data_IF_348804195128
#
_entry.id   IF_348804195128
#
_cell.length_a   1.000
_cell.length_b   1.000
_cell.length_c   1.000
_cell.angle_alpha   90.00
_cell.angle_beta   90.00
_cell.angle_gamma   90.00
#
_symmetry.space_group_name_H-M   'P 1'
#
loop_
_entity.id
_entity.type
_entity.pdbx_description
1 polymer ?
#
# COMPACT_ATOMS: atom_id res chain seq x y z
N UNK A 1 4.48 40.51 -16.37
CA UNK A 1 4.56 38.85 -16.97
C UNK A 1 5.93 38.29 -16.20
N UNK A 2 6.11 38.30 -15.08
CA UNK A 2 7.57 37.82 -14.94
C UNK A 2 8.30 36.33 -15.24
N UNK A 3 8.98 36.38 -15.95
CA UNK A 3 9.17 35.27 -16.33
C UNK A 3 9.93 35.00 -15.58
N UNK A 4 9.30 33.27 -14.74
CA UNK A 4 10.56 32.70 -13.64
C UNK A 4 11.06 31.44 -14.20
N UNK A 5 12.75 32.15 -14.41
CA UNK A 5 13.27 31.41 -15.17
C UNK A 5 13.78 29.75 -13.88
N UNK A 6 13.21 28.55 -14.52
CA UNK A 6 13.20 27.39 -13.90
C UNK A 6 14.85 26.75 -14.03
N UNK A 7 15.46 26.65 -12.53
CA UNK A 7 16.69 26.45 -12.30
C UNK A 7 16.99 24.99 -12.80
N UNK A 8 17.75 24.44 -13.90
CA UNK A 8 17.60 22.94 -14.13
C UNK A 8 18.39 22.53 -13.18
N UNK A 9 18.23 21.91 -12.10
CA UNK A 9 19.28 21.10 -11.07
C UNK A 9 20.46 20.34 -12.52
N UNK A 10 21.68 20.71 -11.38
CA UNK A 10 22.26 19.64 -12.30
C UNK A 10 22.48 18.28 -11.60
N UNK A 11 22.88 17.38 -12.07
CA UNK A 11 23.16 15.95 -11.77
C UNK A 11 23.79 15.81 -10.54
N UNK A 12 23.75 14.90 -9.32
CA UNK A 12 24.08 14.97 -7.92
C UNK A 12 25.64 15.08 -8.35
N UNK A 13 26.37 14.94 -7.30
CA UNK A 13 27.99 15.02 -7.15
C UNK A 13 28.61 13.70 -7.92
N UNK A 14 29.03 13.46 -8.86
CA UNK A 14 29.71 12.14 -9.39
C UNK A 14 29.03 11.28 -9.91
N UNK A 15 28.22 11.62 -10.78
CA UNK A 15 27.69 11.28 -11.94
C UNK A 15 28.51 11.97 -13.04
N UNK A 16 29.42 11.05 -13.66
CA UNK A 16 29.90 11.25 -14.89
C UNK A 16 29.15 10.52 -16.23
N UNK A 17 27.99 11.85 -16.36
CA UNK A 17 27.86 11.89 -17.60
C UNK A 17 27.88 13.23 -18.38
N UNK A 18 28.07 13.31 -19.85
CA UNK A 18 28.16 14.73 -20.63
C UNK A 18 26.34 15.17 -21.36
N UNK A 19 25.85 13.75 -20.97
CA UNK A 19 24.34 13.82 -21.80
C UNK A 19 23.39 13.66 -20.74
N UNK A 20 22.72 13.72 -20.84
CA UNK A 20 20.70 13.92 -20.38
C UNK A 20 19.96 14.75 -21.17
N UNK A 21 18.46 13.89 -21.16
CA UNK A 21 17.56 14.04 -21.66
C UNK A 21 16.71 15.32 -20.60
N UNK A 22 16.28 16.30 -21.37
CA UNK A 22 15.46 16.63 -20.75
C UNK A 22 13.86 16.98 -21.57
N UNK A 23 12.90 16.83 -20.74
CA UNK A 23 11.73 16.79 -21.04
C UNK A 23 10.82 18.16 -20.19
N UNK A 24 10.37 19.11 -21.30
CA UNK A 24 9.37 19.91 -20.50
C UNK A 24 7.74 19.80 -20.73
N UNK A 25 7.30 20.06 -20.09
CA UNK A 25 5.78 19.45 -20.39
C UNK A 25 4.61 20.76 -19.41
N UNK A 26 3.73 21.02 -20.24
CA UNK A 26 2.72 22.07 -20.03
C UNK A 26 2.00 21.18 -19.11
N UNK A 27 1.82 22.06 -17.67
CA UNK A 27 1.15 21.69 -16.58
C UNK A 27 -0.18 22.49 -16.52
N UNK A 28 -0.49 23.51 -17.46
CA UNK A 28 -1.86 24.38 -17.36
C UNK A 28 -3.07 23.04 -17.02
N UNK A 29 -2.74 22.23 -18.14
CA UNK A 29 -3.86 20.78 -18.29
C UNK A 29 -3.33 19.83 -17.23
N UNK A 30 -3.88 19.53 -16.15
CA UNK A 30 -3.14 18.58 -15.13
C UNK A 30 -3.56 17.00 -15.77
N UNK A 31 -4.69 16.77 -16.26
CA UNK A 31 -4.36 15.41 -16.78
C UNK A 31 -3.93 15.20 -18.12
N UNK A 32 -3.45 16.10 -19.31
CA UNK A 32 -2.81 15.96 -19.92
C UNK A 32 -1.28 15.85 -19.30
N UNK A 33 -0.52 16.55 -18.58
CA UNK A 33 0.55 16.32 -18.15
C UNK A 33 1.01 15.37 -17.52
N UNK A 34 -0.24 14.58 -16.75
CA UNK A 34 0.08 13.52 -15.91
C UNK A 34 -0.12 12.29 -17.23
N UNK A 35 -0.84 12.10 -18.10
CA UNK A 35 -1.07 11.15 -19.53
C UNK A 35 0.85 11.66 -20.14
N UNK A 36 1.05 12.72 -20.10
CA UNK A 36 2.55 12.88 -21.23
C UNK A 36 3.53 12.00 -20.26
N UNK A 37 3.69 12.77 -18.74
CA UNK A 37 4.87 11.99 -18.21
C UNK A 37 5.32 10.40 -17.76
N UNK A 38 3.42 10.18 -17.64
CA UNK A 38 2.86 8.51 -17.60
C UNK A 38 3.76 8.12 -18.67
N UNK A 39 3.51 8.23 -20.84
CA UNK A 39 3.74 7.89 -21.44
C UNK A 39 5.59 7.46 -21.51
N UNK A 40 5.84 8.73 -20.66
CA UNK A 40 7.45 8.25 -21.16
C UNK A 40 8.15 7.77 -20.01
N UNK A 41 7.46 7.79 -18.70
CA UNK A 41 8.14 7.04 -17.42
C UNK A 41 7.69 5.57 -17.63
N UNK A 42 6.12 5.25 -18.78
CA UNK A 42 6.30 3.75 -18.67
C UNK A 42 4.75 4.02 -18.18
N UNK A 43 3.38 3.31 -18.72
CA UNK A 43 1.92 3.74 -17.67
C UNK A 43 2.37 2.69 -16.76
N UNK A 44 1.20 2.29 -15.93
CA UNK A 44 0.96 1.99 -15.04
C UNK A 44 0.26 0.24 -15.24
N UNK A 45 0.71 -0.89 -15.22
CA UNK A 45 0.03 -1.93 -15.57
C UNK A 45 -1.20 -2.05 -14.20
N UNK A 46 -2.12 -2.79 -14.94
CA UNK A 46 -3.18 -3.28 -14.13
C UNK A 46 -2.92 -4.36 -13.45
N UNK A 47 -3.60 -4.14 -12.22
CA UNK A 47 -3.28 -5.11 -10.56
C UNK A 47 -4.27 -6.15 -10.46
N UNK A 48 -3.49 -7.14 -10.21
CA UNK A 48 -5.24 -8.64 -9.65
C UNK A 48 -5.90 -7.65 -9.02
N UNK A 49 -7.36 -8.02 -9.31
CA UNK A 49 -8.54 -7.50 -8.67
C UNK A 49 -8.47 -7.95 -6.96
N UNK A 50 -7.92 -9.18 -6.64
CA UNK A 50 -8.20 -9.44 -5.04
C UNK A 50 -7.15 -8.42 -4.40
N UNK A 51 -5.71 -7.87 -5.32
CA UNK A 51 -5.28 -6.68 -4.51
C UNK A 51 -5.76 -5.78 -4.20
N UNK A 52 -7.01 -5.06 -4.45
CA UNK A 52 -7.96 -3.90 -4.11
C UNK A 52 -8.40 -4.47 -2.84
N UNK A 53 -8.56 -5.64 -2.05
CA UNK A 53 -9.51 -5.82 -1.18
C UNK A 53 -8.45 -5.73 -0.08
N UNK A 54 -8.87 -6.37 1.04
CA UNK A 54 -8.52 -6.33 2.54
C UNK A 54 -7.53 -7.51 2.53
N UNK A 55 -5.90 -7.09 3.10
CA UNK A 55 -5.11 -7.99 2.95
C UNK A 55 -4.48 -8.01 4.96
N UNK A 56 -4.65 -9.07 5.06
CA UNK A 56 -3.98 -9.04 7.07
C UNK A 56 -2.73 -10.04 6.86
N UNK A 57 -1.84 -8.55 7.55
CA UNK A 57 -0.60 -9.12 7.86
C UNK A 57 -0.23 -8.68 9.62
N UNK A 58 1.20 -9.20 9.53
CA UNK A 58 1.48 -8.53 10.98
C UNK A 58 2.98 -9.46 11.37
N UNK A 59 3.84 -8.91 12.22
CA UNK A 59 5.06 -9.45 12.14
C UNK A 59 5.03 -10.76 13.60
N UNK A 60 3.84 -10.67 14.09
CA UNK A 60 3.59 -11.87 15.22
C UNK A 60 2.51 -12.40 14.74
N UNK A 61 2.45 -13.34 13.58
CA UNK A 61 1.80 -14.29 12.79
C UNK A 61 2.54 -15.82 13.70
N UNK A 62 1.87 -16.55 13.74
CA UNK A 62 2.93 -17.58 14.55
C UNK A 62 3.13 -18.85 13.33
N UNK A 63 1.58 -19.44 13.37
CA UNK A 63 1.86 -20.95 12.62
C UNK A 63 1.03 -20.72 11.20
N UNK A 64 0.82 -21.81 10.77
CA UNK A 64 0.06 -22.07 10.11
C UNK A 64 -1.73 -22.41 10.91
N UNK A 65 -1.41 -22.78 11.14
CA UNK A 65 -3.02 -22.94 12.81
C UNK A 65 -3.85 -21.82 12.35
N UNK A 66 -2.67 -20.72 12.80
CA UNK A 66 -3.40 -19.53 13.43
C UNK A 66 -3.83 -19.00 12.04
N UNK A 67 -2.91 -18.57 11.18
CA UNK A 67 -3.47 -18.26 9.72
C UNK A 67 -4.80 -18.80 9.00
N UNK A 68 -5.00 -20.19 9.66
CA UNK A 68 -6.58 -20.59 9.02
C UNK A 68 -7.14 -19.96 10.10
N UNK A 69 -6.99 -20.01 11.39
CA UNK A 69 -8.06 -19.81 12.19
C UNK A 69 -8.45 -18.14 12.29
N UNK A 70 -7.79 -17.77 11.82
CA UNK A 70 -7.74 -16.34 11.43
C UNK A 70 -8.59 -15.60 10.37
N UNK A 71 -8.40 -16.51 9.14
CA UNK A 71 -9.24 -16.35 8.24
C UNK A 71 -10.53 -16.90 8.38
N UNK A 72 -11.25 -18.34 9.00
CA UNK A 72 -11.93 -18.75 9.29
C UNK A 72 -13.32 -17.29 10.10
N UNK A 73 -11.91 -17.09 11.29
CA UNK A 73 -13.15 -15.83 12.23
C UNK A 73 -12.85 -14.71 10.98
N UNK A 74 -12.27 -13.98 10.45
CA UNK A 74 -13.15 -13.19 8.96
C UNK A 74 -14.53 -13.46 8.19
N UNK A 75 -14.57 -15.21 8.35
CA UNK A 75 -15.42 -15.63 7.63
C UNK A 75 -16.49 -15.51 8.61
N UNK A 76 -16.90 -15.99 9.26
CA UNK A 76 -17.26 -15.68 10.88
C UNK A 76 -17.95 -14.82 10.72
N UNK A 77 -17.16 -13.59 10.84
CA UNK A 77 -18.02 -12.15 11.37
C UNK A 77 -18.48 -11.75 10.35
N UNK A 78 -18.10 -12.07 8.95
CA UNK A 78 -18.61 -11.66 7.13
C UNK A 78 -18.09 -10.46 7.34
N UNK A 79 -16.59 -10.27 7.73
CA UNK A 79 -15.54 -9.17 7.33
C UNK A 79 -14.81 -9.80 6.13
N UNK A 80 -14.81 -8.74 4.63
CA UNK A 80 -14.39 -9.77 3.62
C UNK A 80 -12.29 -9.37 4.07
N UNK A 81 -11.94 -10.26 3.37
CA UNK A 81 -10.38 -10.39 3.44
C UNK A 81 -10.08 -11.09 2.24
N UNK A 82 -9.29 -10.67 1.35
CA UNK A 82 -8.83 -11.19 -0.16
C UNK A 82 -7.28 -11.81 -0.18
N UNK A 83 -6.79 -11.38 1.12
CA UNK A 83 -5.24 -12.63 1.18
C UNK A 83 -4.52 -12.08 2.33
N UNK A 84 -3.71 -13.19 3.08
CA UNK A 84 -2.84 -12.82 4.18
C UNK A 84 -1.40 -12.88 3.85
N UNK A 85 -0.07 -12.26 4.48
CA UNK A 85 1.04 -12.48 3.93
C UNK A 85 1.47 -12.38 5.03
N UNK A 86 2.66 -13.85 4.79
CA UNK A 86 3.41 -14.47 6.33
C UNK A 86 4.53 -13.81 6.27
N UNK A 87 5.56 -13.37 7.24
CA UNK A 87 6.93 -12.32 6.76
C UNK A 87 7.13 -13.53 7.07
N UNK A 88 8.71 -13.53 6.66
CA UNK A 88 9.60 -14.36 6.59
C UNK A 88 10.98 -14.26 7.87
N UNK A 89 11.17 -15.12 8.27
CA UNK A 89 12.22 -15.52 9.27
C UNK A 89 13.31 -13.99 9.66
N UNK A 90 13.44 -14.07 10.70
CA UNK A 90 14.33 -12.63 11.15
C UNK A 90 13.03 -11.18 11.19
N UNK A 91 11.80 -11.06 10.57
CA UNK A 91 11.22 -10.42 10.81
C UNK A 91 9.79 -10.54 11.56
N UNK A 92 9.88 -11.91 12.21
CA UNK A 92 8.98 -12.92 13.01
C UNK A 92 9.53 -13.45 13.98
N UNK A 93 9.39 -14.15 14.98
CA UNK A 93 9.72 -15.12 15.74
C UNK A 93 9.78 -16.57 14.64
N UNK A 94 8.71 -16.74 14.25
CA UNK A 94 8.85 -17.58 13.12
C UNK A 94 8.40 -17.70 11.81
N UNK A 95 9.71 -17.14 11.36
CA UNK A 95 8.90 -17.19 9.73
C UNK A 95 9.18 -18.47 9.05
N UNK A 96 8.01 -17.71 7.77
CA UNK A 96 7.76 -18.85 6.87
C UNK A 96 8.53 -19.40 6.45
N UNK A 97 9.62 -19.28 6.19
CA UNK A 97 11.16 -19.72 5.39
C UNK A 97 12.34 -20.08 6.81
N UNK A 98 13.32 -20.77 6.02
CA UNK A 98 14.08 -21.43 7.40
C UNK A 98 14.95 -20.01 7.56
N UNK A 99 15.70 -19.39 6.84
CA UNK A 99 16.64 -18.05 6.92
C UNK A 99 16.28 -17.08 5.48
N UNK A 100 16.90 -15.99 5.80
CA UNK A 100 16.93 -15.14 5.03
C UNK A 100 18.16 -15.15 3.94
N UNK A 101 18.38 -15.51 2.39
CA UNK A 101 16.95 -15.73 1.92
C UNK A 101 16.86 -17.29 1.81
N UNK A 102 15.51 -17.73 1.54
CA UNK A 102 15.58 -18.58 1.35
C UNK A 102 14.68 -19.15 0.99
N UNK A 103 14.45 -19.94 0.39
CA UNK A 103 13.00 -20.64 -0.65
C UNK A 103 12.40 -21.38 -0.30
N UNK A 104 12.92 -22.27 1.29
CA UNK A 104 12.38 -23.12 1.90
C UNK A 104 11.15 -23.01 2.90
N UNK A 105 9.87 -23.64 3.28
CA UNK A 105 9.14 -23.65 4.28
C UNK A 105 9.98 -23.62 5.52
N UNK A 106 9.66 -23.17 6.57
CA UNK A 106 10.11 -23.52 7.96
C UNK A 106 9.22 -24.68 8.45
N UNK A 107 9.26 -26.12 8.92
CA UNK A 107 8.73 -27.07 8.44
C UNK A 107 8.56 -26.74 10.77
N UNK A 108 9.31 -26.02 11.35
CA UNK A 108 8.27 -25.59 12.73
C UNK A 108 7.26 -25.07 12.80
N UNK A 109 7.15 -23.91 11.62
CA UNK A 109 5.76 -23.42 11.13
C UNK A 109 4.30 -24.04 10.78
N UNK A 110 5.22 -24.32 9.61
CA UNK A 110 4.16 -25.31 8.99
C UNK A 110 4.43 -26.57 9.00
N UNK A 111 4.10 -27.35 9.56
CA UNK A 111 4.09 -28.78 10.42
C UNK A 111 3.48 -29.64 9.24
N UNK A 112 2.21 -29.20 8.41
CA UNK A 112 1.63 -29.72 7.40
C UNK A 112 2.46 -29.70 6.53
N UNK A 113 2.08 -30.48 5.15
CA UNK A 113 2.82 -30.07 3.85
C UNK A 113 2.22 -28.56 3.08
N UNK A 114 3.24 -27.63 3.07
CA UNK A 114 3.11 -26.35 2.63
C UNK A 114 1.71 -25.97 1.73
N UNK A 115 1.99 -27.38 0.81
CA UNK A 115 0.81 -27.30 -0.51
C UNK A 115 -0.80 -27.63 0.19
N UNK A 116 -0.78 -28.61 1.56
CA UNK A 116 -2.24 -28.38 1.94
C UNK A 116 -2.57 -26.81 2.21
N UNK A 117 -1.34 -26.77 3.12
CA UNK A 117 -1.58 -25.26 3.74
C UNK A 117 -2.79 -24.62 2.90
N UNK A 118 -1.63 -24.18 1.80
CA UNK A 118 -1.61 -23.33 0.98
C UNK A 118 -3.09 -23.49 0.56
N UNK A 119 -3.53 -24.70 0.09
CA UNK A 119 -4.88 -25.35 -0.43
C UNK A 119 -5.79 -24.58 0.24
N UNK A 120 -5.65 -25.10 1.79
CA UNK A 120 -6.82 -24.65 2.63
C UNK A 120 -7.24 -23.37 3.29
N UNK A 121 -5.79 -22.40 2.73
CA UNK A 121 -6.24 -20.68 2.42
C UNK A 121 -7.13 -20.51 1.51
N UNK A 122 -6.67 -20.78 0.07
CA UNK A 122 -7.45 -20.75 -1.52
C UNK A 122 -8.65 -21.73 -0.95
N UNK A 123 -8.95 -22.55 -0.25
CA UNK A 123 -10.75 -22.83 -0.37
C UNK A 123 -11.30 -21.96 0.59
N UNK A 124 -10.49 -21.12 1.45
CA UNK A 124 -11.05 -19.48 1.76
C UNK A 124 -11.22 -18.67 1.20
N UNK A 125 -10.93 -18.92 -0.06
CA UNK A 125 -10.76 -17.74 -0.76
C UNK A 125 -9.70 -16.41 -0.28
N UNK A 126 -8.22 -16.84 -0.02
CA UNK A 126 -7.78 -16.21 0.67
C UNK A 126 -6.03 -16.18 -0.45
N UNK A 127 -5.59 -15.28 -0.77
CA UNK A 127 -3.99 -15.53 -1.69
C UNK A 127 -3.17 -15.35 -0.79
N UNK A 128 -2.13 -16.27 -0.89
CA UNK A 128 -0.98 -16.33 0.62
C UNK A 128 -0.05 -15.27 -0.44
N UNK A 129 0.44 -14.29 0.90
CA UNK A 129 2.01 -13.43 -0.35
C UNK A 129 2.78 -13.80 0.99
N UNK A 130 3.72 -13.95 0.71
CA UNK A 130 5.25 -14.25 1.35
C UNK A 130 6.47 -12.86 1.24
N UNK A 131 6.68 -12.75 2.39
CA UNK A 131 7.11 -12.01 2.68
C UNK A 131 8.91 -12.27 2.58
N UNK A 132 10.33 -11.75 2.17
CA UNK A 132 11.49 -12.12 2.01
C UNK A 132 12.01 -10.83 1.75
N UNK A 133 13.52 -10.75 2.51
CA UNK A 133 14.57 -10.19 1.40
C UNK A 133 15.09 -11.59 0.47
N UNK A 134 14.96 -10.75 -0.52
CA UNK A 134 15.98 -11.56 -1.60
C UNK A 134 17.13 -11.37 -1.40
N UNK A 135 17.98 -11.47 -0.82
CA UNK A 135 19.32 -11.51 -0.68
C UNK A 135 19.86 -11.48 0.89
N UNK A 136 20.78 -11.90 0.85
CA UNK A 136 22.02 -11.75 2.66
C UNK A 136 22.53 -10.61 1.60
N UNK A 137 22.52 -9.50 2.86
CA UNK A 137 23.51 -8.54 3.16
C UNK A 137 24.94 -9.12 2.47
N UNK A 138 25.26 -10.07 2.87
CA UNK A 138 26.90 -10.48 2.74
C UNK A 138 26.89 -11.39 1.65
N UNK A 139 25.59 -11.48 1.22
CA UNK A 139 25.91 -12.83 0.09
C UNK A 139 25.08 -13.04 -1.41
N UNK A 140 25.09 -11.23 -1.30
CA UNK A 140 23.88 -10.63 -2.48
C UNK A 140 24.44 -11.27 -3.94
N UNK A 141 25.83 -11.38 -4.11
CA UNK A 141 26.20 -11.65 -5.05
C UNK A 141 26.46 -13.28 -5.29
N UNK A 142 27.15 -14.01 -4.05
CA UNK A 142 26.97 -15.37 -4.25
C UNK A 142 25.66 -16.27 -4.56
N UNK A 143 24.66 -15.88 -3.33
CA UNK A 143 23.67 -16.82 -3.81
C UNK A 143 23.04 -16.44 -5.13
N UNK A 144 22.09 -15.64 -5.73
CA UNK A 144 21.77 -15.31 -6.83
C UNK A 144 22.65 -14.45 -7.84
N UNK A 145 23.73 -14.39 -7.66
CA UNK A 145 24.59 -13.88 -9.45
C UNK A 145 24.16 -12.66 -9.06
N UNK A 146 23.66 -12.18 -10.18
CA UNK A 146 23.63 -10.77 -10.64
C UNK A 146 22.35 -10.39 -10.08
N UNK A 147 21.24 -10.82 -8.85
CA UNK A 147 20.10 -10.28 -8.37
C UNK A 147 19.84 -9.42 -7.32
N UNK A 148 19.93 -7.87 -7.56
CA UNK A 148 19.37 -7.48 -8.59
C UNK A 148 20.90 -7.25 -9.23
N UNK A 149 20.65 -7.29 -10.99
CA UNK A 149 22.13 -7.40 -11.90
C UNK A 149 22.67 -6.03 -11.26
N UNK A 150 23.95 -6.58 -11.72
CA UNK A 150 24.93 -5.24 -10.79
C UNK A 150 25.00 -3.69 -11.58
N UNK A 151 24.77 -3.03 -10.91
CA UNK A 151 24.80 -1.41 -11.24
C UNK A 151 25.50 -1.03 -13.02
N UNK A 152 24.67 -0.76 -13.80
CA UNK A 152 25.41 -1.43 -15.77
C UNK A 152 24.70 -2.51 -16.29
N UNK A 153 24.13 -3.28 -15.81
CA UNK A 153 24.12 -4.75 -16.28
C UNK A 153 22.43 -4.01 -16.36
N UNK A 154 22.22 -4.92 -17.67
CA UNK A 154 20.52 -5.03 -18.15
C UNK A 154 19.98 -6.26 -17.57
N UNK A 155 18.56 -5.93 -17.12
CA UNK A 155 18.05 -7.25 -16.71
C UNK A 155 17.61 -7.99 -18.26
N UNK A 156 17.39 -9.08 -18.46
CA UNK A 156 17.29 -9.75 -19.59
C UNK A 156 16.63 -11.12 -19.35
N UNK A 157 16.08 -11.53 -20.39
CA UNK A 157 14.93 -12.53 -20.20
C UNK A 157 16.00 -13.55 -19.73
N UNK A 158 17.11 -14.06 -19.56
CA UNK A 158 18.15 -14.89 -18.64
C UNK A 158 18.49 -14.95 -17.93
N UNK A 159 18.56 -13.40 -16.95
CA UNK A 159 18.53 -13.15 -15.32
C UNK A 159 16.79 -13.19 -14.83
N UNK A 160 16.11 -12.77 -15.52
CA UNK A 160 14.85 -13.29 -14.79
C UNK A 160 14.64 -15.07 -14.69
N UNK A 161 14.85 -15.78 -15.89
CA UNK A 161 14.80 -16.79 -15.78
C UNK A 161 16.03 -17.43 -14.55
N UNK A 162 16.65 -17.45 -14.77
CA UNK A 162 17.35 -17.84 -13.45
C UNK A 162 16.96 -17.42 -11.95
N UNK A 163 16.93 -16.61 -11.60
CA UNK A 163 16.14 -15.34 -10.83
C UNK A 163 14.77 -17.21 -10.12
N UNK A 164 14.06 -16.90 -11.38
CA UNK A 164 12.99 -17.15 -10.79
C UNK A 164 12.66 -18.44 -11.13
N UNK A 165 13.84 -19.06 -11.27
CA UNK A 165 13.84 -20.46 -10.70
C UNK A 165 13.91 -20.76 -9.36
N UNK A 166 14.29 -20.20 -8.64
CA UNK A 166 14.31 -20.15 -7.22
C UNK A 166 13.01 -20.31 -6.70
N UNK A 167 11.91 -19.39 -7.14
CA UNK A 167 10.65 -19.32 -7.17
C UNK A 167 9.60 -19.87 -7.08
N UNK A 168 10.14 -20.68 -8.25
CA UNK A 168 8.92 -21.68 -8.71
C UNK A 168 8.42 -22.87 -8.00
N UNK A 169 9.00 -23.32 -7.14
CA UNK A 169 8.96 -24.71 -6.42
C UNK A 169 7.88 -23.59 -4.92
N UNK A 170 7.65 -22.60 -5.12
CA UNK A 170 6.90 -21.94 -3.73
C UNK A 170 5.81 -21.23 -4.78
N UNK A 171 5.69 -21.24 -5.78
CA UNK A 171 4.41 -21.03 -6.95
C UNK A 171 4.07 -22.59 -7.21
N UNK A 172 4.53 -23.22 -7.12
CA UNK A 172 4.20 -24.97 -7.61
C UNK A 172 3.37 -25.08 -5.95
N UNK A 173 3.58 -24.78 -4.91
CA UNK A 173 3.00 -25.26 -3.70
C UNK A 173 2.10 -24.35 -3.49
N UNK A 174 1.49 -23.18 -4.05
CA UNK A 174 0.92 -22.27 -4.30
C UNK A 174 1.00 -20.75 -3.86
N UNK A 175 1.74 -20.40 -3.27
CA UNK A 175 2.24 -18.95 -3.25
C UNK A 175 1.52 -17.96 -4.48
N UNK A 176 0.74 -17.26 -4.12
CA UNK A 176 0.53 -16.14 -5.06
C UNK A 176 1.29 -14.87 -5.17
N UNK A 177 1.74 -14.08 -4.69
CA UNK A 177 2.56 -12.88 -4.80
C UNK A 177 4.00 -12.76 -3.63
N UNK A 178 4.32 -11.64 -3.76
CA UNK A 178 5.57 -11.34 -2.88
C UNK A 178 5.86 -9.96 -2.45
N UNK A 179 6.20 -10.30 -1.39
CA UNK A 179 6.98 -8.97 -0.70
C UNK A 179 8.18 -8.37 -0.54
N UNK A 180 9.20 -8.32 -1.89
CA UNK A 180 10.48 -8.33 -1.10
C UNK A 180 10.76 -6.98 -0.48
N UNK A 181 10.79 -6.83 0.64
CA UNK A 181 11.03 -5.96 1.68
C UNK A 181 12.94 -5.47 1.84
N UNK A 182 12.97 -4.31 2.38
CA UNK A 182 14.40 -3.83 2.35
C UNK A 182 14.73 -3.52 1.33
N UNK A 183 16.07 -3.12 1.13
CA UNK A 183 17.04 -2.59 -0.43
C UNK A 183 16.83 -1.18 -0.24
N UNK A 184 16.91 -0.14 0.79
CA UNK A 184 17.19 1.44 0.91
C UNK A 184 18.10 1.72 0.32
N UNK A 185 19.42 0.57 0.08
CA UNK A 185 20.52 0.79 0.00
C UNK A 185 20.96 1.19 -1.64
N UNK A 186 19.68 0.10 -2.13
CA UNK A 186 19.96 0.06 -4.00
C UNK A 186 19.85 1.86 -4.47
N UNK A 187 20.77 1.47 -5.41
CA UNK A 187 20.31 2.70 -6.57
C UNK A 187 19.28 2.82 -7.53
N UNK A 188 18.55 3.83 -7.88
CA UNK A 188 17.44 4.14 -8.79
C UNK A 188 17.67 2.92 -10.01
N UNK A 189 18.26 2.48 -10.41
CA UNK A 189 18.69 1.58 -11.00
C UNK A 189 18.44 -0.07 -10.78
N UNK A 190 18.71 -0.05 -9.50
CA UNK A 190 18.85 -1.60 -9.00
C UNK A 190 17.01 -1.75 -8.24
N UNK A 191 16.83 -0.61 -7.79
CA UNK A 191 15.17 -0.61 -7.59
C UNK A 191 14.59 -0.85 -8.66
N UNK A 192 14.37 0.02 -9.98
CA UNK A 192 13.79 -0.34 -11.19
C UNK A 192 14.31 -1.96 -11.22
N UNK A 193 14.89 -2.28 -11.80
CA UNK A 193 15.47 -4.04 -11.59
C UNK A 193 14.82 -4.60 -11.03
N UNK A 194 14.72 -4.83 -9.51
CA UNK A 194 14.07 -5.35 -8.61
C UNK A 194 12.33 -5.22 -8.86
N UNK A 195 11.92 -4.30 -9.44
CA UNK A 195 10.61 -4.20 -9.50
C UNK A 195 10.36 -4.69 -10.76
N UNK A 196 10.96 -4.95 -11.79
CA UNK A 196 10.94 -5.85 -13.22
C UNK A 196 11.38 -6.69 -13.23
N UNK A 197 12.11 -7.69 -11.95
CA UNK A 197 11.80 -9.11 -11.90
C UNK A 197 11.05 -9.89 -10.91
N UNK A 198 10.40 -9.00 -10.12
CA UNK A 198 8.91 -9.29 -9.39
C UNK A 198 7.67 -9.14 -10.20
N UNK A 199 8.04 -8.52 -11.21
CA UNK A 199 6.71 -8.81 -12.76
C UNK A 199 7.07 -9.56 -13.74
N UNK A 200 8.31 -9.48 -14.25
CA UNK A 200 8.60 -10.27 -15.26
C UNK A 200 8.72 -11.65 -14.80
N UNK A 201 8.93 -11.79 -13.75
CA UNK A 201 9.44 -13.66 -12.98
C UNK A 201 8.49 -13.99 -13.10
N UNK A 202 6.97 -13.94 -12.29
CA UNK A 202 5.88 -14.19 -12.38
C UNK A 202 5.45 -14.68 -13.58
N UNK A 203 5.42 -13.54 -14.82
CA UNK A 203 4.80 -13.78 -16.03
C UNK A 203 5.51 -14.70 -16.71
N UNK A 204 6.91 -15.61 -16.72
CA UNK A 204 7.59 -16.36 -17.09
C UNK A 204 7.17 -17.64 -16.78
N UNK A 205 6.35 -17.95 -15.45
CA UNK A 205 6.14 -19.09 -15.13
C UNK A 205 4.30 -18.97 -15.21
N UNK A 206 3.82 -17.71 -14.98
CA UNK A 206 2.18 -17.95 -14.90
C UNK A 206 1.74 -16.45 -16.27
N UNK A 207 2.09 -16.80 -17.30
CA UNK A 207 1.96 -15.24 -18.81
C UNK A 207 0.32 -14.66 -18.34
N UNK A 208 -1.01 -15.60 -18.15
CA UNK A 208 -2.17 -15.22 -17.51
C UNK A 208 -2.26 -14.73 -16.27
N UNK A 209 -1.76 -14.81 -15.29
CA UNK A 209 -1.94 -14.29 -13.84
C UNK A 209 -1.14 -12.56 -14.13
N UNK A 210 -2.36 -11.75 -13.20
CA UNK A 210 -1.27 -10.71 -13.32
C UNK A 210 -0.52 -11.09 -12.26
N UNK A 211 0.29 -10.37 -12.11
CA UNK A 211 1.56 -10.15 -11.08
C UNK A 211 1.41 -9.61 -9.97
N UNK A 212 1.76 -9.31 -8.69
CA UNK A 212 1.47 -8.49 -7.58
C UNK A 212 3.29 -8.72 -6.63
N UNK A 213 2.95 -7.53 -6.52
CA UNK A 213 4.08 -7.43 -5.19
C UNK A 213 4.41 -5.97 -4.31
N UNK A 214 4.76 -6.47 -3.46
CA UNK A 214 4.44 -5.06 -2.30
C UNK A 214 6.21 -4.35 -2.38
N UNK A 215 6.55 -3.40 -2.35
CA UNK A 215 8.41 -2.83 -2.85
C UNK A 215 8.82 -1.73 -1.14
N UNK A 216 9.21 -2.28 -0.54
CA UNK A 216 9.49 -0.76 0.25
C UNK A 216 9.83 0.40 -0.06
N UNK A 217 10.41 0.63 -1.46
CA UNK A 217 11.08 1.81 -1.86
C UNK A 217 10.63 2.12 -3.54
N UNK A 218 10.49 2.66 -4.49
CA UNK A 218 10.27 3.09 -5.67
C UNK A 218 11.06 4.30 -6.25
N UNK A 219 10.47 4.19 -7.33
CA UNK A 219 10.64 6.15 -8.19
C UNK A 219 9.70 6.18 -9.06
N UNK A 220 9.49 7.48 -9.70
CA UNK A 220 8.81 7.51 -11.26
C UNK A 220 9.38 6.32 -12.42
N UNK A 221 8.39 5.74 -12.80
CA UNK A 221 8.90 4.35 -13.78
C UNK A 221 8.30 3.12 -13.21
N UNK A 222 8.42 2.80 -11.76
CA UNK A 222 8.00 1.59 -11.21
C UNK A 222 6.94 0.80 -11.28
N UNK A 223 6.32 1.98 -11.31
CA UNK A 223 4.11 1.15 -11.77
C UNK A 223 4.19 0.64 -13.19
N UNK A 224 5.46 0.38 -13.93
CA UNK A 224 5.23 -0.47 -15.55
C UNK A 224 5.56 -1.90 -15.70
N UNK A 225 6.13 -1.96 -14.12
CA UNK A 225 6.08 -3.34 -13.67
C UNK A 225 5.16 -3.62 -12.30
N UNK A 226 4.02 -2.76 -12.03
CA UNK A 226 3.28 -3.59 -10.92
C UNK A 226 3.31 -3.00 -9.51
N UNK A 227 4.51 -2.77 -9.18
CA UNK A 227 4.77 -2.58 -8.03
C UNK A 227 4.27 -2.03 -7.25
N UNK A 228 3.89 -2.31 -5.71
CA UNK A 228 2.63 -1.36 -5.02
C UNK A 228 3.85 -1.03 -4.04
N UNK A 229 3.69 -0.03 -3.69
CA UNK A 229 4.54 0.12 -2.01
C UNK A 229 3.81 0.95 -0.85
N UNK A 230 4.48 0.69 0.07
CA UNK A 230 3.73 1.31 1.30
C UNK A 230 4.91 2.20 1.76
N UNK A 231 4.40 3.30 2.73
CA UNK A 231 5.60 4.29 3.65
C UNK A 231 6.65 3.71 4.04
N UNK A 232 6.79 2.31 4.55
CA UNK A 232 7.81 1.79 5.43
C UNK A 232 7.04 1.93 7.00
N UNK A 233 8.30 1.94 7.55
CA UNK A 233 8.07 1.65 9.37
C UNK A 233 7.67 2.67 9.61
N UNK A 234 6.73 3.28 9.85
CA UNK A 234 5.94 4.88 10.35
C UNK A 234 5.71 4.55 11.82
N UNK A 235 5.51 5.17 12.60
CA UNK A 235 5.09 5.42 13.86
C UNK A 235 3.70 5.15 14.11
N UNK A 236 2.59 5.06 15.28
CA UNK A 236 1.57 4.65 15.32
C UNK A 236 0.95 6.28 16.12
N UNK A 237 0.97 7.00 15.06
CA UNK A 237 0.55 8.24 16.20
C UNK A 237 -0.71 9.11 14.73
N UNK A 238 -1.14 10.04 15.63
CA UNK A 238 -1.99 10.68 14.98
C UNK A 238 -1.59 12.29 14.05
N UNK A 239 -0.04 12.44 14.44
CA UNK A 239 0.87 12.96 13.68
C UNK A 239 0.85 12.48 12.37
N UNK A 240 1.68 10.93 13.01
CA UNK A 240 1.93 10.22 11.30
C UNK A 240 0.55 10.14 10.57
N UNK A 241 -0.38 9.62 11.15
CA UNK A 241 -1.77 9.65 10.58
C UNK A 241 -1.83 11.01 9.57
N UNK A 242 -1.77 11.79 9.64
CA UNK A 242 -2.18 13.39 9.11
C UNK A 242 -1.48 13.45 7.88
N UNK A 243 0.55 13.30 8.49
CA UNK A 243 1.13 13.01 6.95
C UNK A 243 0.93 11.93 6.03
N UNK A 244 0.56 10.82 6.62
CA UNK A 244 0.36 10.05 5.74
C UNK A 244 -0.73 10.45 4.75
N UNK A 245 -1.34 11.25 4.90
CA UNK A 245 -2.79 11.80 3.98
C UNK A 245 -1.67 12.62 2.82
N UNK A 246 -1.06 13.21 3.01
CA UNK A 246 -0.39 14.34 2.56
C UNK A 246 0.84 13.55 1.52
N UNK A 247 1.59 12.23 2.20
CA UNK A 247 2.79 11.70 1.28
C UNK A 247 1.77 10.80 -0.10
N UNK A 248 0.63 10.55 0.39
CA UNK A 248 -0.40 9.12 -0.74
C UNK A 248 -1.18 10.12 -1.98
N UNK A 249 -0.64 11.45 -1.53
CA UNK A 249 -1.83 12.34 -2.67
C UNK A 249 -0.06 12.72 -2.86
N UNK A 250 0.74 13.09 -3.08
CA UNK A 250 2.13 13.65 -3.30
C UNK A 250 2.81 11.71 -4.29
N UNK A 251 2.71 11.15 -3.57
CA UNK A 251 3.27 9.18 -3.95
C UNK A 251 2.56 8.89 -5.49
N UNK A 252 0.94 9.43 -5.32
CA UNK A 252 0.14 9.29 -6.52
C UNK A 252 0.63 10.70 -7.77
N UNK A 253 1.29 11.68 -7.53
CA UNK A 253 1.74 12.53 -8.47
C UNK A 253 2.73 12.26 -8.98
N UNK A 254 3.32 11.39 -7.86
CA UNK A 254 4.80 11.13 -8.75
C UNK A 254 4.58 9.89 -9.80
N UNK A 255 3.31 9.39 -10.61
CA UNK A 255 3.10 8.32 -10.84
C UNK A 255 3.41 7.27 -10.06
N UNK A 256 3.17 7.21 -9.02
CA UNK A 256 3.11 5.25 -8.36
C UNK A 256 1.44 5.49 -7.63
N UNK A 257 0.67 4.98 -8.52
CA UNK A 257 -0.55 5.23 -8.43
C UNK A 257 -1.10 3.90 -7.07
N UNK A 258 0.06 2.97 -6.90
CA UNK A 258 -0.43 1.87 -6.12
C UNK A 258 0.13 2.16 -4.68
N UNK A 259 -0.52 2.83 -3.58
CA UNK A 259 0.37 3.22 -2.30
C UNK A 259 -0.60 2.64 -1.28
N UNK A 260 0.03 2.82 0.08
CA UNK A 260 -0.74 2.52 1.03
C UNK A 260 0.41 2.67 2.33
N UNK A 261 -0.07 2.59 3.78
CA UNK A 261 0.48 2.36 5.03
C UNK A 261 0.15 0.97 5.74
N UNK A 262 0.79 1.36 6.34
CA UNK A 262 0.25 -0.13 8.14
C UNK A 262 -0.48 0.61 8.54
N UNK A 263 -2.11 0.11 8.02
CA UNK A 263 -2.98 0.54 9.24
C UNK A 263 -2.75 0.47 10.93
N UNK A 264 -2.97 1.91 11.12
CA UNK A 264 -2.51 2.07 12.81
C UNK A 264 -0.81 2.10 13.27
N UNK A 265 -0.18 2.33 12.12
CA UNK A 265 0.94 2.63 12.14
C UNK A 265 1.72 1.18 12.24
N UNK A 266 3.19 1.14 11.70
CA UNK A 266 4.41 -0.24 12.00
C UNK A 266 5.06 -0.04 13.86
N UNK A 267 5.16 1.03 14.15
CA UNK A 267 6.24 1.23 15.51
C UNK A 267 4.97 1.60 16.57
N UNK A 268 4.53 0.87 17.40
CA UNK A 268 3.70 1.14 18.54
C UNK A 268 4.00 2.41 19.24
N UNK A 269 2.84 3.72 19.68
CA UNK A 269 3.42 4.05 20.59
C UNK A 269 1.82 4.10 21.56
N UNK A 270 2.20 5.48 22.57
CA UNK A 270 1.37 5.43 23.78
C UNK A 270 -0.54 6.01 22.48
N UNK A 271 0.08 6.45 21.43
CA UNK A 271 -1.29 6.56 20.81
C UNK A 271 -2.15 5.84 19.49
N UNK A 272 -1.82 4.45 19.43
CA UNK A 272 -2.28 2.96 19.29
C UNK A 272 -3.36 2.80 19.79
N UNK A 273 -4.01 3.61 20.15
CA UNK A 273 -5.56 3.37 20.42
C UNK A 273 -6.49 3.08 19.76
N UNK A 274 -7.68 2.16 19.97
CA UNK A 274 -8.68 1.77 19.52
C UNK A 274 -9.36 3.17 18.34
N UNK A 275 -9.30 4.47 18.82
CA UNK A 275 -9.43 5.72 17.96
C UNK A 275 -8.55 5.82 16.81
N UNK A 276 -7.20 5.81 17.16
CA UNK A 276 -5.86 6.12 15.92
C UNK A 276 -6.07 5.14 15.49
N UNK A 277 -6.53 3.42 15.32
CA UNK A 277 -6.64 2.24 14.64
C UNK A 277 -8.20 2.54 13.43
N UNK A 278 -9.30 2.48 14.36
CA UNK A 278 -10.23 3.19 13.65
C UNK A 278 -10.05 4.29 12.39
N UNK A 279 -9.38 5.39 13.34
CA UNK A 279 -9.52 6.61 12.09
C UNK A 279 -8.24 6.11 10.97
N UNK A 280 -7.24 5.51 10.98
CA UNK A 280 -6.75 5.14 10.02
C UNK A 280 -6.99 3.86 9.04
N UNK A 281 -7.83 2.84 10.01
CA UNK A 281 -8.39 2.14 8.87
C UNK A 281 -9.54 2.63 7.95
N UNK A 282 -10.36 3.39 8.25
CA UNK A 282 -11.21 4.39 7.36
C UNK A 282 -10.38 4.97 6.56
N UNK A 283 -9.02 5.78 6.66
CA UNK A 283 -8.58 6.45 5.75
C UNK A 283 -7.92 5.38 4.50
N UNK A 284 -7.06 3.91 5.06
CA UNK A 284 -6.70 3.33 4.07
C UNK A 284 -7.56 2.61 3.48
N UNK A 285 -9.26 2.72 3.89
CA UNK A 285 -10.06 1.66 2.99
C UNK A 285 -10.46 2.64 1.67
N UNK A 286 -9.83 3.83 1.20
CA UNK A 286 -9.63 5.50 0.40
C UNK A 286 -8.14 5.05 0.25
N UNK A 287 -7.08 4.37 0.12
CA UNK A 287 -5.76 3.88 -0.40
C UNK A 287 -5.64 2.86 -1.12
N UNK A 288 -4.69 2.77 -2.52
CA UNK A 288 -4.57 1.68 -3.19
C UNK A 288 -4.46 0.19 -2.55
N UNK A 289 -3.36 0.96 -1.34
CA UNK A 289 -3.37 -0.90 -0.53
C UNK A 289 -3.72 -0.79 0.69
N UNK A 290 -4.98 -1.59 1.01
CA UNK A 290 -5.85 -1.82 2.37
C UNK A 290 -5.23 -2.99 2.94
N UNK A 291 -4.46 -2.61 3.77
CA UNK A 291 -3.54 -3.66 4.64
C UNK A 291 -3.22 -3.40 5.96
N UNK A 292 -3.83 -4.41 6.63
CA UNK A 292 -3.46 -4.15 8.73
C UNK A 292 -2.05 -4.75 8.54
N UNK A 293 -0.94 -4.26 8.94
CA UNK A 293 0.15 -4.76 9.46
C UNK A 293 0.58 -3.63 10.79
N UNK A 294 1.77 -4.40 11.17
CA UNK A 294 2.08 -3.48 12.37
C UNK A 294 3.53 -5.06 12.92
N UNK A 295 4.37 -4.34 14.15
CA UNK A 295 4.96 -4.73 14.65
C UNK A 295 4.40 -4.73 16.33
N UNK A 296 5.09 -6.22 17.21
CA UNK A 296 4.99 -6.04 18.60
C UNK A 296 3.41 -5.98 19.26
N UNK A 297 3.45 -6.82 20.01
CA UNK A 297 2.12 -7.14 20.47
C UNK A 297 1.24 -8.16 20.08
N UNK A 298 -0.11 -8.39 20.10
CA UNK A 298 -0.82 -9.21 19.56
C UNK A 298 -0.70 -8.50 17.73
N UNK A 299 -1.40 -9.08 16.75
CA UNK A 299 -2.01 -9.33 15.77
C UNK A 299 -3.06 -8.06 15.57
N UNK A 300 -2.51 -6.93 15.07
CA UNK A 300 -3.65 -5.96 14.63
C UNK A 300 -4.97 -6.56 13.61
N UNK A 301 -6.26 -6.64 14.08
CA UNK A 301 -7.15 -7.43 13.52
C UNK A 301 -8.32 -6.26 13.36
N UNK A 302 -9.48 -6.82 12.22
CA UNK A 302 -10.40 -5.87 12.64
C UNK A 302 -11.10 -5.50 13.49
N UNK A 303 -11.17 -7.20 14.78
CA UNK A 303 -12.07 -6.82 15.48
C UNK A 303 -10.95 -6.72 17.40
N UNK A 304 -9.89 -6.39 17.03
CA UNK A 304 -9.51 -5.82 18.36
C UNK A 304 -8.55 -6.97 18.09
N UNK A 305 -7.47 -6.41 19.01
CA UNK A 305 -5.81 -6.99 19.77
C UNK A 305 -5.34 -6.72 21.02
N UNK A 306 -5.14 -7.79 21.43
CA UNK A 306 -4.56 -7.28 23.01
C UNK A 306 -2.88 -7.29 23.55
N UNK A 307 -2.36 -7.51 24.70
CA UNK A 307 -1.04 -7.54 24.63
C UNK A 307 -0.85 -9.20 24.75
N UNK A 308 0.70 -9.05 23.66
CA UNK A 308 1.44 -11.06 24.17
C UNK A 308 2.81 -10.58 24.37
N UNK A 309 3.30 -11.65 24.33
CA UNK A 309 4.63 -11.92 24.39
C UNK A 309 5.76 -12.24 23.47
N UNK A 310 4.64 -12.22 22.16
CA UNK A 310 5.41 -12.55 20.88
C UNK A 310 5.52 -11.41 20.14
N UNK A 311 6.86 -11.61 19.13
CA UNK A 311 6.93 -10.06 18.32
C UNK A 311 8.08 -9.86 19.31
N UNK A 312 9.40 -8.89 18.95
CA UNK A 312 10.17 -7.74 18.97
C UNK A 312 9.52 -7.05 20.23
N UNK A 313 10.34 -6.47 21.22
CA UNK A 313 9.98 -6.07 22.19
C UNK A 313 10.58 -4.61 21.55
N UNK A 314 9.31 -3.65 22.21
CA UNK A 314 9.73 -1.90 21.85
C UNK A 314 9.66 -1.13 23.18
N UNK A 315 10.37 -0.45 23.09
CA UNK A 315 10.77 0.71 24.35
C UNK A 315 9.50 1.61 24.50
N UNK A 316 8.92 1.60 23.88
CA UNK A 316 7.41 2.07 24.23
C UNK A 316 6.51 1.65 25.01
N UNK A 317 5.89 2.32 26.12
CA UNK A 317 4.71 2.13 26.58
C UNK A 317 3.50 1.89 25.73
N UNK A 318 3.06 0.78 25.98
CA UNK A 318 1.96 0.41 25.36
C UNK A 318 0.81 1.12 25.57
N UNK A 319 -0.47 2.02 25.10
CA UNK A 319 -1.86 1.99 25.68
C UNK A 319 -2.54 1.00 26.42
N UNK A 320 -3.30 1.41 27.10
CA UNK A 320 -4.27 1.05 28.22
C UNK A 320 -4.80 -0.72 27.39
N UNK A 321 -5.39 -1.84 28.18
CA UNK A 321 -5.56 -2.94 27.09
C UNK A 321 -6.99 -2.84 26.66
N UNK A 322 -7.63 -2.20 27.26
CA UNK A 322 -8.90 -1.18 26.95
C UNK A 322 -9.23 -1.22 26.01
N UNK A 323 -7.99 0.22 25.35
CA UNK A 323 -8.06 0.56 23.76
C UNK A 323 -7.57 -0.37 22.48
N UNK A 324 -7.12 -1.22 22.81
CA UNK A 324 -6.22 -2.19 22.17
C UNK A 324 -8.01 -3.31 21.82
N UNK A 325 -8.31 -3.70 22.47
CA UNK A 325 -9.81 -4.64 22.63
C UNK A 325 -11.02 -3.84 22.29
N UNK A 326 -10.67 -2.64 22.24
CA UNK A 326 -12.08 -1.33 22.26
C UNK A 326 -13.11 -2.32 21.35
N UNK A 327 -14.45 -2.66 21.96
CA UNK A 327 -15.66 -3.09 20.58
C UNK A 327 -15.80 -2.12 19.93
N UNK A 328 -16.01 -1.01 19.92
CA UNK A 328 -16.25 -0.15 18.91
C UNK A 328 -15.79 -0.42 17.84
N UNK A 329 -14.27 -0.94 17.47
CA UNK A 329 -13.38 -0.57 16.60
C UNK A 329 -14.18 -2.02 15.57
N UNK A 330 -14.33 -3.20 16.19
CA UNK A 330 -15.17 -4.23 14.89
C UNK A 330 -15.76 -4.01 13.77
N UNK A 331 -17.08 -2.94 14.68
CA UNK A 331 -18.18 -2.31 13.87
C UNK A 331 -17.80 -1.41 12.42
N UNK A 332 -16.89 -0.43 12.97
CA UNK A 332 -16.19 0.63 12.16
C UNK A 332 -15.40 -0.24 11.10
N UNK A 333 -14.58 -1.17 11.47
CA UNK A 333 -13.16 -1.66 10.60
C UNK A 333 -14.49 -2.80 9.53
N UNK A 334 -15.60 -3.20 9.89
CA UNK A 334 -16.33 -4.18 8.67
C UNK A 334 -16.99 -3.08 8.37
N UNK A 335 -17.98 -1.97 8.36
CA UNK A 335 -18.38 -1.13 7.64
C UNK A 335 -17.56 -0.59 6.49
N UNK A 336 -16.08 0.06 6.94
CA UNK A 336 -15.62 0.24 5.89
C UNK A 336 -14.92 -0.74 5.14
N UNK A 337 -14.89 -2.01 5.57
CA UNK A 337 -14.13 -2.81 4.59
C UNK A 337 -15.59 -3.44 3.48
N UNK A 338 -16.53 -3.38 4.26
CA UNK A 338 -17.73 -3.72 3.23
C UNK A 338 -18.08 -2.20 2.23
N UNK A 339 -17.79 -1.84 2.77
CA UNK A 339 -17.82 0.23 1.29
C UNK A 339 -16.65 -0.09 0.49
N UNK A 340 -15.58 -0.68 0.73
CA UNK A 340 -14.54 -0.70 -0.07
C UNK A 340 -14.51 -2.21 -1.07
N UNK A 341 -15.44 -2.78 -0.78
CA UNK A 341 -15.45 -3.90 -1.55
C UNK A 341 -16.66 -3.30 -2.42
N UNK A 342 -18.18 -3.01 -1.79
CA UNK A 342 -18.68 -2.33 -2.57
C UNK A 342 -18.44 -0.91 -3.77
N UNK A 343 -17.67 -0.79 -3.32
CA UNK A 343 -16.79 0.06 -4.51
C UNK A 343 -15.39 -0.46 -5.44
N UNK A 344 -15.76 -2.10 -5.32
CA UNK A 344 -14.73 -2.42 -5.88
C UNK A 344 -14.56 -2.67 -7.24
N UNK A 345 -15.66 -2.21 -7.86
CA UNK A 345 -15.43 -1.89 -9.81
C UNK A 345 -15.15 -0.85 -9.92
N UNK A 346 -15.66 0.32 -9.22
CA UNK A 346 -15.21 1.54 -9.12
C UNK A 346 -13.69 1.87 -8.92
N UNK A 347 -12.79 1.37 -7.98
CA UNK A 347 -11.78 1.21 -7.64
C UNK A 347 -10.81 0.31 -8.50
N UNK A 348 -11.24 -0.80 -9.36
CA UNK A 348 -10.38 -1.56 -10.50
C UNK A 348 -11.01 -0.62 -11.56
N UNK A 349 -12.02 0.54 -12.03
CA UNK A 349 -12.01 1.65 -12.95
C UNK A 349 -10.74 2.76 -12.66
N UNK A 350 -10.84 2.67 -11.57
CA UNK A 350 -9.11 3.86 -11.05
C UNK A 350 -8.32 3.36 -11.75
N UNK A 351 -8.03 2.03 -11.08
CA UNK A 351 -6.76 0.98 -11.33
C UNK A 351 -6.84 1.52 -13.15
N UNK A 352 -7.60 1.21 -14.05
CA UNK A 352 -7.27 1.22 -15.28
C UNK A 352 -7.59 2.76 -15.68
N UNK A 353 -7.61 3.55 -15.28
CA UNK A 353 -7.47 4.95 -15.83
C UNK A 353 -6.13 5.45 -15.13
N UNK A 354 -5.26 5.19 -14.29
CA UNK A 354 -4.12 4.99 -14.15
C UNK A 354 -3.14 4.45 -15.03
N UNK A 355 -3.38 3.44 -15.55
CA UNK A 355 -3.30 2.49 -16.67
C UNK A 355 -2.98 3.36 -18.06
N UNK A 356 -4.35 3.80 -18.11
CA UNK A 356 -4.89 4.33 -19.83
C UNK A 356 -4.12 6.15 -19.63
N UNK A 357 -4.65 6.49 -19.05
CA UNK A 357 -4.88 8.25 -18.36
C UNK A 357 -3.71 8.48 -17.87
N UNK A 358 -2.87 7.75 -16.98
CA UNK A 358 -1.76 8.26 -16.05
C UNK A 358 -2.40 8.86 -14.70
N UNK A 359 -3.71 9.43 -14.62
CA UNK A 359 -4.46 9.21 -13.97
C UNK A 359 -4.67 8.46 -12.79
N UNK A 360 -4.35 8.86 -11.06
CA UNK A 360 -4.01 8.21 -10.04
C UNK A 360 -5.41 7.57 -9.71
N UNK A 361 -5.41 6.51 -8.29
CA UNK A 361 -6.32 6.35 -7.65
C UNK A 361 -6.75 7.51 -6.35
N UNK A 362 -5.88 8.01 -6.27
CA UNK A 362 -5.96 8.82 -5.02
C UNK A 362 -5.41 10.66 -5.81
N UNK A 363 -5.85 11.54 -5.64
CA UNK A 363 -6.27 12.28 -6.50
C UNK A 363 -5.99 13.85 -5.46
N UNK A 364 -4.73 14.29 -6.03
CA UNK A 364 -4.91 15.94 -5.44
C UNK A 364 -5.57 16.51 -6.02
N UNK A 365 -6.30 17.48 -5.36
CA UNK A 365 -7.46 17.95 -5.83
C UNK A 365 -7.16 19.04 -6.82
N UNK A 366 -5.81 19.35 -7.46
CA UNK A 366 -5.03 20.42 -8.52
C UNK A 366 -5.80 19.28 -9.73
N UNK A 367 -5.61 18.08 -9.50
CA UNK A 367 -6.16 17.60 -10.77
C UNK A 367 -7.29 17.52 -11.76
N UNK A 368 -8.16 18.36 -10.77
CA UNK A 368 -9.49 18.10 -11.21
C UNK A 368 -10.00 19.85 -10.99
N UNK A 369 -9.08 20.78 -9.56
CA UNK A 369 -9.53 21.89 -9.75
C UNK A 369 -7.82 23.13 -9.65
N UNK A 370 -7.21 22.81 -10.98
CA UNK A 370 -5.85 23.52 -10.94
C UNK A 370 -6.06 24.92 -10.92
N UNK A 371 -7.32 26.10 -11.10
CA UNK A 371 -7.79 27.18 -11.22
C UNK A 371 -8.06 27.58 -9.85
N UNK A 372 -8.58 26.34 -8.55
CA UNK A 372 -8.54 26.84 -7.60
C UNK A 372 -7.71 26.88 -6.60
N UNK A 373 -7.59 28.31 -5.83
CA UNK A 373 -6.16 28.31 -5.04
C UNK A 373 -6.14 27.78 -4.29
N UNK A 374 -7.17 27.87 -3.54
CA UNK A 374 -7.21 26.75 -2.36
C UNK A 374 -7.00 25.07 -2.03
N UNK A 375 -7.96 24.91 -3.04
CA UNK A 375 -8.29 23.16 -3.23
C UNK A 375 -6.92 23.02 -3.98
N UNK A 376 -5.36 23.53 -4.69
CA UNK A 376 -4.57 23.08 -4.85
C UNK A 376 -3.71 22.69 -3.80
N UNK A 377 -3.99 23.35 -2.74
CA UNK A 377 -2.98 23.86 -1.76
C UNK A 377 -3.22 22.66 -0.49
N UNK A 378 -4.14 21.97 -0.59
CA UNK A 378 -4.47 21.04 0.36
C UNK A 378 -3.76 19.70 0.18
N UNK A 379 -3.11 19.08 1.97
CA UNK A 379 -2.71 18.06 1.58
C UNK A 379 -3.34 16.86 2.77
N UNK A 380 -4.45 17.59 3.48
CA UNK A 380 -5.41 16.50 4.82
C UNK A 380 -6.72 15.95 4.08
N UNK A 381 -6.96 16.19 2.60
CA UNK A 381 -8.48 15.92 1.94
C UNK A 381 -7.79 15.51 0.51
N UNK A 382 -8.60 14.98 -0.52
CA UNK A 382 -7.98 14.28 -1.70
C UNK A 382 -9.19 13.93 -2.12
N UNK A 383 -9.05 13.87 -3.60
CA UNK A 383 -10.20 12.90 -4.65
C UNK A 383 -9.71 11.78 -4.90
N UNK A 384 -10.72 10.61 -4.45
CA UNK A 384 -10.67 8.91 -4.77
C UNK A 384 -11.73 9.10 -6.22
N UNK A 385 -10.67 9.07 -7.16
CA UNK A 385 -11.61 9.15 -8.22
C UNK A 385 -11.50 10.45 -8.74
N UNK A 386 -12.27 10.76 -9.89
CA UNK A 386 -12.93 12.03 -9.55
C UNK A 386 -14.39 12.55 -9.25
N UNK A 387 -14.87 11.71 -8.73
CA UNK A 387 -16.18 12.01 -7.98
C UNK A 387 -16.82 12.01 -6.63
N UNK A 388 -15.63 11.21 -5.78
CA UNK A 388 -15.52 11.15 -4.29
C UNK A 388 -14.71 12.23 -3.77
N UNK A 389 -15.09 12.58 -2.91
CA UNK A 389 -13.72 13.67 -1.88
C UNK A 389 -13.96 13.12 -0.45
N UNK A 390 -12.84 12.70 -0.13
CA UNK A 390 -12.46 12.09 1.35
C UNK A 390 -11.82 13.08 1.51
N UNK A 391 -11.93 12.63 3.52
CA UNK A 391 -11.67 14.14 3.95
C UNK A 391 -11.44 13.13 5.67
N UNK A 392 -10.34 11.94 5.37
CA UNK A 392 -9.84 11.63 6.70
C UNK A 392 -9.82 12.56 8.13
N UNK A 393 -10.22 12.03 9.38
CA UNK A 393 -10.54 12.39 10.38
C UNK A 393 -8.99 11.94 10.92
N UNK A 394 -7.58 13.22 11.55
CA UNK A 394 -6.58 12.72 11.70
C UNK A 394 -6.05 13.27 13.02
N UNK A 395 -7.41 13.83 13.83
CA UNK A 395 -7.12 14.84 14.97
C UNK A 395 -7.94 13.77 16.19
N UNK A 396 -6.43 13.57 17.30
CA UNK A 396 -7.58 12.72 18.07
C UNK A 396 -8.68 13.71 18.75
N UNK A 397 -9.32 12.81 19.48
CA UNK A 397 -10.95 12.84 19.61
C UNK A 397 -11.43 14.41 19.10
N UNK A 398 -11.51 13.82 17.40
CA UNK A 398 -12.32 15.58 16.73
C UNK A 398 -13.67 14.83 16.89
N UNK A 399 -14.31 15.75 16.98
CA UNK A 399 -15.95 15.65 17.07
C UNK A 399 -16.70 16.48 15.79
N UNK A 400 -15.70 17.51 15.24
CA UNK A 400 -15.48 18.12 13.67
C UNK A 400 -14.45 17.74 12.59
N UNK A 401 -14.84 18.04 11.50
CA UNK A 401 -13.78 18.29 10.37
C UNK A 401 -14.08 19.25 9.47
N UNK A 402 -13.42 19.87 9.10
CA UNK A 402 -13.64 20.63 8.25
C UNK A 402 -13.16 20.16 6.76
N UNK A 403 -13.92 20.56 5.97
CA UNK A 403 -13.80 20.04 5.19
C UNK A 403 -14.22 20.86 3.68
N UNK A 404 -12.84 21.30 2.51
CA UNK A 404 -13.51 22.34 1.61
C UNK A 404 -13.78 21.90 0.38
N UNK A 405 -15.01 22.21 0.06
CA UNK A 405 -15.24 21.58 -1.44
C UNK A 405 -14.98 22.38 -2.33
N UNK A 406 -14.94 22.50 -3.22
CA UNK A 406 -14.71 23.27 -4.36
C UNK A 406 -16.07 23.33 -5.20
N UNK A 407 -15.93 24.95 -5.85
CA UNK A 407 -17.21 24.41 -6.47
C UNK A 407 -17.76 23.82 -7.14
N UNK A 408 -19.15 23.73 -7.47
CA UNK A 408 -20.28 22.95 -7.97
C UNK A 408 -21.04 22.73 -6.42
N UNK A 409 -21.54 21.36 -6.60
CA UNK A 409 -22.59 20.57 -5.89
C UNK A 409 -22.09 19.29 -5.09
N UNK A 410 -22.25 19.04 -4.46
CA UNK A 410 -21.62 17.89 -3.55
C UNK A 410 -22.90 17.63 -2.62
N UNK A 411 -23.20 15.70 -2.84
CA UNK A 411 -23.79 15.32 -1.13
C UNK A 411 -22.96 14.80 -0.53
N UNK A 412 -23.13 14.59 1.12
CA UNK A 412 -22.59 14.59 2.06
C UNK A 412 -22.86 12.71 1.90
N UNK A 413 -21.94 11.54 1.52
CA UNK A 413 -22.10 10.39 1.40
C UNK A 413 -23.00 9.85 2.64
N UNK A 414 -22.87 9.64 3.93
CA UNK A 414 -23.64 9.61 5.02
C UNK A 414 -25.02 10.04 5.15
N UNK A 415 -25.79 11.07 4.47
CA UNK A 415 -26.63 11.67 4.96
C UNK A 415 -27.83 11.90 3.83
N UNK A 416 -27.15 12.05 2.41
CA UNK A 416 -27.72 12.69 1.23
C UNK A 416 -27.80 13.59 1.28
N UNK A 417 -27.55 14.69 2.31
CA UNK A 417 -27.83 16.10 2.22
C UNK A 417 -26.52 16.53 0.91
N UNK A 418 -27.31 17.91 0.29
CA UNK A 418 -26.60 18.43 -0.40
C UNK A 418 -26.21 19.96 -0.10
N UNK A 419 -24.70 19.96 0.04
CA UNK A 419 -23.64 21.22 0.06
C UNK A 419 -23.68 21.86 -1.57
N UNK A 420 -23.48 23.16 -0.98
CA UNK A 420 -22.76 23.56 -1.90
C UNK A 420 -21.48 24.12 -1.89
N UNK A 421 -20.38 24.12 -3.00
CA UNK A 421 -19.04 24.02 -2.66
C UNK A 421 -18.69 25.45 -2.97
N UNK A 422 -17.48 25.61 -3.32
CA UNK A 422 -16.70 26.94 -3.09
C UNK A 422 -16.57 27.26 -2.04
N UNK A 423 -16.62 26.92 -0.80
CA UNK A 423 -16.21 27.26 0.56
C UNK A 423 -15.94 25.77 1.51
N UNK A 424 -15.39 26.07 2.72
CA UNK A 424 -15.32 24.74 3.86
C UNK A 424 -16.58 24.79 4.44
N UNK A 425 -17.08 23.90 4.48
CA UNK A 425 -17.91 23.24 5.75
C UNK A 425 -17.34 22.84 6.70
N UNK A 426 -17.62 22.90 7.80
CA UNK A 426 -17.58 22.24 8.99
C UNK A 426 -18.75 20.77 8.92
N UNK A 427 -18.18 19.62 9.09
CA UNK A 427 -18.67 18.62 9.16
C UNK A 427 -18.90 17.70 10.69
N UNK A 428 -19.85 17.47 10.92
CA UNK A 428 -19.48 17.03 12.61
C UNK A 428 -19.75 14.97 12.61
N UNK A 429 -18.21 14.93 13.14
CA UNK A 429 -18.02 13.88 13.05
C UNK A 429 -17.95 12.98 14.36
N UNK A 430 -18.17 11.33 14.44
CA UNK A 430 -18.21 10.45 15.05
C UNK A 430 -17.01 9.51 14.80
N UNK A 431 -16.57 8.86 15.85
CA UNK A 431 -15.74 7.53 15.82
C UNK A 431 -16.30 6.88 14.42
N UNK A 432 -17.57 6.53 14.17
CA UNK A 432 -17.40 5.70 13.14
C UNK A 432 -17.42 6.47 11.56
N UNK A 433 -17.31 7.68 11.98
CA UNK A 433 -18.05 8.68 10.69
C UNK A 433 -16.44 9.46 9.82
N UNK A 434 -15.82 9.15 8.72
CA UNK A 434 -15.21 9.83 7.81
C UNK A 434 -16.17 10.28 6.84
N UNK A 435 -15.91 11.88 6.85
CA UNK A 435 -16.22 12.79 5.67
C UNK A 435 -16.12 12.11 4.38
N UNK A 436 -17.32 12.20 3.52
CA UNK A 436 -16.61 11.91 1.97
C UNK A 436 -17.96 12.33 1.38
N UNK A 437 -17.73 13.07 0.19
CA UNK A 437 -18.51 13.64 -0.32
C UNK A 437 -18.83 13.09 -1.54
N UNK A 438 -19.76 13.15 -2.53
CA UNK A 438 -19.89 12.61 -3.97
C UNK A 438 -20.47 14.17 -4.55
N UNK A 439 -19.81 14.16 -6.04
CA UNK A 439 -19.89 15.59 -6.90
C UNK A 439 -21.31 14.91 -7.68
N UNK A 440 -21.80 16.05 -7.22
CA UNK A 440 -23.25 16.04 -8.28
C UNK A 440 -23.01 16.31 -9.74
N UNK A 441 -23.67 15.36 -10.60
CA UNK A 441 -24.04 15.24 -12.02
C UNK A 441 -22.68 15.67 -13.07
#
# INVERSE_FOLDING_TARGET
>A
RQQRQGRIGLPPPGWKTDVYDVFVFDAHEPAKFMKDVSTISGPAVLPPRWAMGYMQSHRTLEDDAQMVGILDTFREKKIPVDAVIYLGTGFTPRGWNTNQPSFEFNRGVFKREPKDILSDLHARHAKVVVHMIPWDRDRLETLHGSIPPKSGETVDSHHIASYWNEHNALVDTGVDAWWPDEGDWFSFHERMKRHQLYYEGPLSKTPNVRPWSLHRNGHLGVARYGGWIWSGDTHASFKTLEAQIAVGINHSLSLSPFWGSDIGGFYPTQDLTGELYARWFQFAAFTSSFRGHGRTWQMRLPWGWGLDKMGPKESNTPPLESELNNPKIEPIAKKYTELRYQLLSYNYTLAWEARSKGMPMMRSMWLHYADDKQARRLGDQYLWGRDLLIAPVYKKGATTRDVYLPAGKWYDWWTGKLENGGRTVQRAVDLATMPIYVRAG
#
